data_IF_255278688386
#
_entry.id   IF_255278688386
#
_cell.length_a   1.000
_cell.length_b   1.000
_cell.length_c   1.000
_cell.angle_alpha   90.00
_cell.angle_beta   90.00
_cell.angle_gamma   90.00
#
_symmetry.space_group_name_H-M   'P 1'
#
loop_
_entity.id
_entity.type
_entity.pdbx_description
1 polymer ?
#
# COMPACT_ATOMS: atom_id res chain seq x y z
N UNK A 1 -23.71 6.83 6.49
CA UNK A 1 -23.60 5.22 5.65
C UNK A 1 -21.62 4.54 6.32
N UNK A 2 -22.51 3.20 5.94
CA UNK A 2 -21.05 2.33 6.72
C UNK A 2 -20.66 1.61 5.43
N UNK A 3 -18.97 1.62 5.40
CA UNK A 3 -18.76 0.38 4.49
C UNK A 3 -17.72 -1.06 5.42
N UNK A 4 -19.06 -1.90 5.48
CA UNK A 4 -18.74 -3.04 6.52
C UNK A 4 -18.53 -4.66 5.73
N UNK A 5 -17.81 -5.09 6.19
CA UNK A 5 -16.99 -6.72 5.87
C UNK A 5 -18.49 -7.85 6.55
N UNK A 6 -18.41 -7.98 7.45
CA UNK A 6 -19.59 -8.67 8.59
C UNK A 6 -21.02 -7.96 8.57
N UNK A 7 -21.78 -8.94 8.05
CA UNK A 7 -23.44 -8.14 8.00
C UNK A 7 -24.28 -8.41 9.35
N UNK A 8 -25.03 -7.77 9.77
CA UNK A 8 -25.41 -7.32 11.19
C UNK A 8 -24.43 -7.17 12.04
N UNK A 9 -23.50 -6.44 11.75
CA UNK A 9 -22.82 -5.67 12.83
C UNK A 9 -23.54 -4.66 13.51
N UNK A 10 -23.11 -4.07 14.84
CA UNK A 10 -23.50 -2.81 15.42
C UNK A 10 -24.27 -1.61 14.64
N UNK A 11 -22.47 -1.85 13.77
CA UNK A 11 -22.88 -0.13 13.36
C UNK A 11 -23.99 -0.50 12.05
N UNK A 12 -24.53 -1.76 11.27
CA UNK A 12 -25.48 -1.49 10.50
C UNK A 12 -26.61 -1.22 10.77
N UNK A 13 -26.94 -1.13 12.08
CA UNK A 13 -27.85 -0.75 12.96
C UNK A 13 -27.83 0.90 12.84
N UNK A 14 -27.10 1.59 13.32
CA UNK A 14 -26.85 3.07 13.53
C UNK A 14 -27.01 3.90 12.03
N UNK A 15 -26.68 3.23 11.41
CA UNK A 15 -26.62 4.16 9.96
C UNK A 15 -27.43 3.63 9.07
N UNK A 16 -28.10 5.33 8.21
CA UNK A 16 -28.69 4.84 7.01
C UNK A 16 -28.52 4.21 5.87
N UNK A 17 -27.14 3.92 5.67
CA UNK A 17 -27.22 2.94 4.44
C UNK A 17 -25.68 2.06 4.89
N UNK A 18 -25.63 0.65 4.21
CA UNK A 18 -24.37 0.54 4.25
C UNK A 18 -23.93 -0.41 2.65
N UNK A 19 -22.24 -0.40 2.88
CA UNK A 19 -22.23 -0.59 1.73
C UNK A 19 -21.18 -2.04 2.29
N UNK A 20 -21.83 -3.44 1.53
CA UNK A 20 -20.93 -4.81 1.96
C UNK A 20 -19.43 -4.91 1.19
N UNK A 21 -18.39 -5.47 2.41
CA UNK A 21 -17.44 -5.45 1.19
C UNK A 21 -17.25 -6.93 1.18
N UNK A 22 -18.06 -7.76 1.47
CA UNK A 22 -18.37 -9.32 1.18
C UNK A 22 -19.61 -10.18 0.76
N UNK A 23 -19.42 -11.14 0.38
CA UNK A 23 -20.84 -11.71 -0.04
C UNK A 23 -21.71 -12.57 1.06
N UNK A 24 -21.07 -12.19 1.88
CA UNK A 24 -21.67 -12.48 3.06
C UNK A 24 -21.70 -14.49 3.26
N UNK A 25 -21.02 -14.81 2.63
CA UNK A 25 -20.25 -16.51 2.07
C UNK A 25 -18.45 -16.14 2.53
N UNK A 26 -17.95 -15.67 2.04
CA UNK A 26 -16.53 -15.19 2.38
C UNK A 26 -16.01 -14.98 3.70
N UNK A 27 -16.44 -15.25 4.47
CA UNK A 27 -15.78 -14.84 5.60
C UNK A 27 -14.50 -14.82 5.59
N UNK A 28 -13.30 -13.96 6.02
CA UNK A 28 -12.23 -13.45 5.83
C UNK A 28 -12.01 -14.30 7.71
N UNK A 29 -10.94 -15.45 7.60
CA UNK A 29 -11.30 -16.43 8.99
C UNK A 29 -10.04 -15.96 9.48
N UNK A 30 -8.81 -15.11 8.56
CA UNK A 30 -7.84 -14.70 8.69
C UNK A 30 -7.41 -14.15 9.58
N UNK A 31 -6.80 -13.96 11.09
CA UNK A 31 -6.49 -12.20 11.53
C UNK A 31 -5.38 -11.65 10.62
N UNK A 32 -4.41 -11.92 10.03
CA UNK A 32 -3.64 -11.23 9.15
C UNK A 32 -4.91 -10.85 7.50
N UNK A 33 -5.69 -10.04 7.53
CA UNK A 33 -7.14 -9.80 6.50
C UNK A 33 -6.30 -8.89 5.57
N UNK A 34 -6.71 -9.64 4.05
CA UNK A 34 -6.23 -9.65 3.41
C UNK A 34 -7.40 -9.07 2.05
N UNK A 35 -8.50 -9.53 1.87
CA UNK A 35 -9.38 -9.03 1.14
C UNK A 35 -10.33 -8.64 1.55
N UNK A 36 -10.53 -8.57 3.19
CA UNK A 36 -11.07 -7.41 3.50
C UNK A 36 -10.71 -5.85 3.45
N UNK A 37 -9.63 -5.90 3.32
CA UNK A 37 -8.46 -4.23 2.78
C UNK A 37 -8.89 -3.96 1.94
N UNK A 38 -8.63 -4.86 1.13
CA UNK A 38 -8.65 -4.50 -0.63
C UNK A 38 -10.19 -4.22 -0.78
N UNK A 39 -11.02 -5.20 -0.55
CA UNK A 39 -12.90 -4.33 -0.35
C UNK A 39 -12.93 -3.25 -0.21
N UNK A 40 -12.88 -2.72 0.92
CA UNK A 40 -12.94 -1.69 1.40
C UNK A 40 -12.01 -0.56 0.85
N UNK A 41 -11.20 -0.38 0.35
CA UNK A 41 -10.78 0.78 -0.70
C UNK A 41 -11.46 1.00 -2.04
N UNK A 42 -11.69 -0.43 -2.24
CA UNK A 42 -12.62 -0.33 -3.79
C UNK A 42 -13.90 0.06 -3.33
N UNK A 43 -14.39 -0.36 -2.52
CA UNK A 43 -15.70 0.24 -1.94
C UNK A 43 -15.53 1.71 -1.89
N UNK A 44 -14.65 2.48 -1.42
CA UNK A 44 -14.51 3.75 -0.73
C UNK A 44 -14.51 4.34 -1.94
N UNK A 45 -13.46 4.20 -2.79
CA UNK A 45 -13.15 4.74 -4.65
C UNK A 45 -14.42 4.66 -5.26
N UNK A 46 -15.34 3.73 -5.14
CA UNK A 46 -16.65 3.87 -5.92
C UNK A 46 -17.42 4.27 -4.95
N UNK A 47 -17.24 4.49 -3.88
CA UNK A 47 -19.02 6.06 -3.28
C UNK A 47 -17.95 7.09 -3.52
N UNK A 48 -16.61 7.22 -3.68
CA UNK A 48 -15.96 8.23 -4.14
C UNK A 48 -16.46 8.79 -5.04
N UNK A 49 -16.08 7.92 -6.28
CA UNK A 49 -16.46 8.11 -7.54
C UNK A 49 -18.37 8.47 -7.88
N UNK A 50 -19.24 8.15 -7.29
CA UNK A 50 -20.76 7.93 -7.07
C UNK A 50 -21.07 9.42 -6.36
N UNK A 51 -20.55 9.84 -5.37
CA UNK A 51 -20.45 11.25 -5.23
C UNK A 51 -20.00 12.48 -5.58
N UNK A 52 -18.90 11.84 -5.94
CA UNK A 52 -18.80 13.07 -7.19
C UNK A 52 -19.28 13.76 -8.58
N UNK A 53 -19.86 12.15 -9.48
CA UNK A 53 -20.83 12.86 -10.12
C UNK A 53 -22.47 12.75 -9.65
N UNK A 54 -22.91 12.23 -8.74
CA UNK A 54 -24.05 13.03 -8.17
C UNK A 54 -23.94 14.61 -7.91
N UNK A 55 -23.19 14.60 -7.47
CA UNK A 55 -22.93 16.13 -6.88
C UNK A 55 -22.17 17.20 -8.06
N UNK A 56 -22.17 16.41 -9.72
CA UNK A 56 -21.80 16.96 -10.77
C UNK A 56 -20.42 18.08 -10.60
N UNK A 57 -19.28 17.40 -9.79
CA UNK A 57 -17.85 17.30 -9.91
C UNK A 57 -17.07 16.48 -10.84
N UNK A 58 -17.75 15.77 -11.06
CA UNK A 58 -17.05 14.78 -12.22
C UNK A 58 -18.15 14.29 -13.13
N UNK A 59 -17.91 14.44 -14.62
CA UNK A 59 -18.67 13.59 -15.38
C UNK A 59 -18.44 12.25 -15.79
N UNK A 60 -19.45 11.85 -16.43
CA UNK A 60 -19.33 10.22 -16.66
C UNK A 60 -18.01 9.95 -17.58
N UNK A 61 -17.45 10.47 -18.21
CA UNK A 61 -15.91 10.08 -18.67
C UNK A 61 -15.02 10.02 -17.65
N UNK A 62 -14.88 10.75 -16.83
CA UNK A 62 -14.19 10.31 -15.66
C UNK A 62 -14.15 8.74 -14.94
N UNK A 63 -15.26 9.32 -14.41
CA UNK A 63 -15.91 8.08 -13.91
C UNK A 63 -15.47 6.47 -14.59
N UNK A 64 -16.03 6.69 -16.15
CA UNK A 64 -15.47 5.53 -16.52
C UNK A 64 -14.49 5.48 -16.76
N UNK A 65 -13.13 6.76 -17.07
CA UNK A 65 -12.02 6.47 -16.72
C UNK A 65 -11.12 5.59 -15.52
N UNK A 66 -12.25 6.34 -14.34
CA UNK A 66 -11.72 5.97 -12.97
C UNK A 66 -12.02 4.30 -12.95
N UNK A 67 -13.58 3.64 -13.43
CA UNK A 67 -13.53 2.29 -13.07
C UNK A 67 -13.34 1.46 -13.74
N UNK A 68 -12.14 2.44 -15.58
CA UNK A 68 -11.52 0.90 -15.89
C UNK A 68 -10.24 1.05 -15.08
N UNK A 69 -9.83 1.83 -14.50
CA UNK A 69 -8.56 1.62 -13.53
C UNK A 69 -8.74 0.26 -12.73
N UNK A 70 -9.60 0.25 -11.75
CA UNK A 70 -10.32 -0.69 -11.08
C UNK A 70 -10.52 -1.73 -11.34
N UNK A 71 -10.61 -1.74 -12.91
CA UNK A 71 -11.07 -3.42 -13.24
C UNK A 71 -10.21 -3.44 -13.61
N UNK A 72 -8.55 -3.30 -14.17
CA UNK A 72 -6.92 -3.48 -14.33
C UNK A 72 -6.47 -4.18 -13.08
N UNK A 73 -6.72 -3.99 -11.76
CA UNK A 73 -6.15 -4.32 -10.57
C UNK A 73 -6.49 -5.96 -10.38
N UNK A 74 -7.25 -6.86 -10.95
CA UNK A 74 -7.20 -8.13 -10.52
C UNK A 74 -5.62 -8.70 -11.11
N UNK A 75 -5.73 -8.12 -12.60
CA UNK A 75 -4.45 -8.60 -13.59
C UNK A 75 -3.30 -8.04 -12.88
N UNK A 76 -3.57 -7.08 -12.36
CA UNK A 76 -1.63 -6.37 -11.91
C UNK A 76 -1.79 -6.72 -10.85
N UNK A 77 -2.50 -7.52 -10.09
CA UNK A 77 -2.37 -8.57 -8.93
C UNK A 77 -1.65 -9.67 -8.65
N UNK A 78 -1.84 -10.38 -10.20
CA UNK A 78 -1.86 -11.65 -10.66
C UNK A 78 0.22 -11.42 -10.99
N UNK A 79 0.43 -10.08 -11.64
CA UNK A 79 1.65 -9.76 -11.87
C UNK A 79 2.50 -9.66 -10.77
N UNK A 80 2.05 -8.75 -9.87
CA UNK A 80 2.82 -8.84 -8.39
C UNK A 80 3.18 -10.03 -8.07
N UNK A 81 1.96 -11.08 -8.00
CA UNK A 81 2.33 -12.33 -7.30
C UNK A 81 3.32 -13.03 -8.12
N UNK A 82 3.55 -12.92 -9.46
CA UNK A 82 4.81 -13.46 -10.05
C UNK A 82 6.26 -13.06 -9.24
N UNK A 83 6.40 -11.70 -8.78
CA UNK A 83 7.37 -11.93 -7.98
C UNK A 83 7.66 -12.67 -6.79
N UNK A 84 6.87 -13.44 -6.56
CA UNK A 84 7.10 -14.24 -5.23
C UNK A 84 8.50 -14.94 -5.22
N UNK A 85 9.34 -15.35 -6.18
CA UNK A 85 10.57 -15.63 -6.09
C UNK A 85 11.48 -14.60 -5.93
N UNK A 86 11.38 -13.42 -6.42
CA UNK A 86 12.50 -12.50 -6.01
C UNK A 86 12.10 -12.18 -4.83
N UNK A 87 10.67 -11.59 -4.39
CA UNK A 87 10.43 -11.15 -2.98
C UNK A 87 11.37 -12.27 -2.29
N UNK A 88 10.64 -13.57 -2.12
CA UNK A 88 11.38 -14.52 -1.10
C UNK A 88 12.88 -14.37 -1.04
N UNK A 89 13.78 -14.17 -2.83
CA UNK A 89 15.08 -14.29 -1.97
C UNK A 89 15.35 -12.86 -1.49
N UNK A 90 14.60 -11.97 -1.80
CA UNK A 90 15.19 -10.75 -0.80
C UNK A 90 14.83 -11.07 0.36
N UNK A 91 13.60 -11.03 0.67
CA UNK A 91 13.66 -11.46 2.52
C UNK A 91 14.61 -12.36 2.78
N UNK A 92 15.40 -13.75 2.24
CA UNK A 92 16.30 -14.00 2.81
C UNK A 92 17.17 -13.57 3.19
N UNK A 93 17.79 -12.81 2.45
CA UNK A 93 18.85 -12.00 2.19
C UNK A 93 18.69 -11.28 3.14
N UNK A 94 17.27 -10.45 3.20
CA UNK A 94 17.71 -8.96 4.06
C UNK A 94 16.78 -9.11 5.36
N UNK A 95 15.64 -9.95 5.59
CA UNK A 95 14.90 -10.24 6.68
C UNK A 95 15.74 -10.72 8.01
N UNK A 96 16.65 -11.20 8.31
CA UNK A 96 17.30 -11.64 8.83
C UNK A 96 18.57 -10.98 9.58
N UNK A 97 19.10 -10.11 9.19
CA UNK A 97 20.11 -9.11 9.04
C UNK A 97 19.59 -7.76 10.32
N UNK A 98 18.61 -8.27 10.19
CA UNK A 98 18.00 -6.31 10.79
C UNK A 98 16.83 -6.50 12.21
N UNK A 99 17.33 -5.86 12.94
CA UNK A 99 16.44 -6.09 13.97
C UNK A 99 15.47 -5.36 14.13
N UNK A 100 15.74 -4.19 13.20
CA UNK A 100 14.68 -3.16 13.68
C UNK A 100 14.14 -2.98 12.02
N UNK A 101 12.85 -2.95 11.74
CA UNK A 101 12.34 -2.36 10.35
C UNK A 101 11.03 -1.69 10.39
N UNK A 102 10.94 -1.13 9.40
CA UNK A 102 9.76 -0.02 9.16
C UNK A 102 9.44 -0.45 8.01
N UNK A 103 8.16 0.38 7.42
CA UNK A 103 7.59 0.53 6.35
C UNK A 103 6.94 2.12 6.47
N UNK A 104 7.55 2.97 5.15
CA UNK A 104 6.74 3.89 5.00
C UNK A 104 6.58 4.67 3.61
N UNK A 105 5.57 5.48 3.77
CA UNK A 105 5.15 5.66 2.07
C UNK A 105 4.43 7.52 2.56
N UNK A 106 4.28 7.68 1.22
CA UNK A 106 4.07 9.32 1.17
C UNK A 106 2.21 9.37 1.05
N UNK A 107 1.30 10.03 0.80
CA UNK A 107 0.11 10.15 0.61
C UNK A 107 -0.75 8.92 0.87
N UNK A 108 -1.02 8.21 -0.36
CA UNK A 108 -1.97 7.08 -0.32
C UNK A 108 -0.88 5.82 0.02
N UNK A 109 0.11 5.91 -0.14
CA UNK A 109 1.52 4.89 -0.14
C UNK A 109 1.59 5.26 1.45
N UNK A 110 1.20 6.13 2.14
CA UNK A 110 1.35 6.22 4.01
C UNK A 110 0.35 4.97 4.28
N UNK A 111 -1.05 4.63 3.80
CA UNK A 111 -1.97 3.28 3.88
C UNK A 111 -0.92 2.11 3.62
N UNK A 112 -0.37 1.75 2.67
CA UNK A 112 0.21 0.39 2.16
C UNK A 112 1.16 0.49 3.41
N UNK A 113 1.93 1.66 3.61
CA UNK A 113 2.93 1.60 5.13
C UNK A 113 2.32 0.89 6.38
N UNK A 114 1.12 1.55 6.46
CA UNK A 114 0.14 1.06 7.23
C UNK A 114 -0.02 -0.63 7.45
N UNK A 115 -0.54 -0.97 6.31
CA UNK A 115 -0.93 -2.25 6.40
C UNK A 115 0.04 -3.23 5.82
N UNK A 116 1.32 -2.84 5.43
CA UNK A 116 2.54 -3.89 5.41
C UNK A 116 3.37 -3.56 7.05
N UNK A 117 2.93 -2.67 7.99
CA UNK A 117 3.45 -2.99 8.92
C UNK A 117 2.63 -3.77 10.01
N UNK A 118 1.50 -3.77 9.50
CA UNK A 118 0.43 -4.65 10.13
C UNK A 118 0.52 -6.35 10.00
N UNK A 119 0.62 -6.25 8.71
CA UNK A 119 0.70 -7.45 8.55
C UNK A 119 2.10 -8.01 8.68
N UNK A 120 2.53 -7.51 8.69
CA UNK A 120 4.57 -8.42 8.94
C UNK A 120 4.62 -8.29 10.42
N UNK A 121 4.23 -7.25 11.60
CA UNK A 121 4.00 -7.67 12.92
C UNK A 121 3.19 -8.74 13.39
N UNK A 122 2.01 -9.10 12.63
CA UNK A 122 1.18 -9.93 13.05
C UNK A 122 1.65 -11.20 12.41
N UNK A 123 2.65 -11.65 11.55
CA UNK A 123 3.17 -12.65 10.83
C UNK A 123 4.32 -13.19 10.85
N UNK A 124 5.20 -12.27 11.36
CA UNK A 124 6.88 -12.09 11.62
C UNK A 124 7.19 -12.01 13.06
N UNK A 125 5.94 -11.83 14.43
CA UNK A 125 5.98 -11.35 15.73
C UNK A 125 7.11 -10.63 16.15
N UNK A 126 7.36 -8.91 14.72
CA UNK A 126 8.34 -7.66 15.31
C UNK A 126 7.59 -6.58 15.48
N UNK A 127 7.74 -6.06 16.21
CA UNK A 127 7.36 -3.96 16.22
C UNK A 127 8.23 -3.83 15.11
N UNK A 128 6.99 -3.52 14.81
CA UNK A 128 7.27 -2.28 12.94
C UNK A 128 6.80 -1.03 13.16
N UNK A 129 7.79 -0.17 12.79
CA UNK A 129 6.80 1.07 12.66
C UNK A 129 6.81 1.38 11.35
N UNK A 130 5.48 2.79 11.31
CA UNK A 130 4.97 3.14 10.16
C UNK A 130 5.23 4.77 10.40
N UNK A 131 5.55 5.02 9.43
CA UNK A 131 6.29 6.39 9.39
C UNK A 131 5.65 6.86 7.66
N UNK A 132 5.38 8.30 7.96
CA UNK A 132 6.03 9.12 6.76
C UNK A 132 7.36 9.11 5.91
N UNK A 133 7.19 9.07 4.85
CA UNK A 133 9.11 8.84 4.32
C UNK A 133 9.52 10.53 4.65
N UNK A 134 8.92 11.14 4.84
CA UNK A 134 9.78 12.81 5.54
C UNK A 134 10.11 12.33 6.61
N UNK A 135 9.54 12.14 7.42
CA UNK A 135 9.79 11.97 8.71
C UNK A 135 10.76 11.17 9.46
N UNK A 136 10.59 9.74 8.19
CA UNK A 136 11.69 8.70 8.87
C UNK A 136 13.29 9.04 8.97
N UNK A 137 13.29 9.76 8.20
CA UNK A 137 14.96 10.67 8.06
C UNK A 137 15.56 11.52 9.96
N UNK A 138 14.48 11.51 10.56
CA UNK A 138 14.02 12.19 11.65
C UNK A 138 13.89 11.21 12.83
N UNK A 139 13.62 9.96 12.66
CA UNK A 139 13.38 9.13 13.38
C UNK A 139 14.50 7.75 13.04
N UNK A 140 15.18 7.76 14.47
CA UNK A 140 15.86 6.58 14.88
C UNK A 140 16.97 5.99 13.42
N UNK A 141 17.29 6.37 12.79
CA UNK A 141 18.27 5.61 11.32
C UNK A 141 19.39 5.01 12.38
N UNK A 142 19.66 5.72 13.20
CA UNK A 142 20.94 5.00 14.09
C UNK A 142 20.94 3.49 14.14
N UNK A 143 19.71 2.87 14.32
CA UNK A 143 19.39 1.33 14.58
C UNK A 143 19.48 0.54 13.39
N UNK A 144 20.13 1.32 12.26
CA UNK A 144 20.14 0.95 10.88
C UNK A 144 19.27 0.02 10.49
N UNK A 145 17.61 0.30 10.28
CA UNK A 145 17.24 -0.56 10.08
C UNK A 145 16.58 -1.13 8.63
N UNK A 146 15.91 -2.10 8.25
CA UNK A 146 15.25 -2.31 7.07
C UNK A 146 13.89 -1.90 7.09
N UNK A 147 14.36 -0.75 6.00
CA UNK A 147 13.20 0.07 5.50
C UNK A 147 12.19 -0.17 4.22
N UNK A 148 11.11 -0.36 4.46
CA UNK A 148 10.22 -0.98 3.36
C UNK A 148 9.61 0.30 2.67
N UNK A 149 10.12 0.82 1.27
CA UNK A 149 9.25 2.61 1.09
C UNK A 149 8.38 2.07 -0.45
N UNK A 150 7.20 2.36 0.25
CA UNK A 150 6.19 2.68 -0.96
C UNK A 150 5.91 3.40 -1.66
N UNK A 151 6.34 3.73 -2.91
CA UNK A 151 6.26 4.75 -3.62
C UNK A 151 6.02 4.10 -5.41
N UNK A 152 4.93 3.50 -5.00
CA UNK A 152 3.77 3.17 -6.48
C UNK A 152 2.89 4.15 -6.45
N UNK A 153 2.58 4.42 -7.89
CA UNK A 153 1.58 5.38 -8.43
C UNK A 153 1.89 6.68 -7.90
N UNK A 154 3.09 7.01 -7.34
CA UNK A 154 3.68 8.51 -6.97
C UNK A 154 4.38 9.34 -8.06
N UNK A 155 4.05 10.37 -8.86
CA UNK A 155 4.33 11.17 -9.36
C UNK A 155 4.90 12.88 -9.01
N UNK A 156 5.82 13.10 -9.85
CA UNK A 156 5.97 14.45 -9.78
C UNK A 156 7.25 14.83 -8.72
N UNK A 157 7.10 16.23 -7.54
CA UNK A 157 8.26 16.32 -7.07
C UNK A 157 7.98 15.62 -5.83
N UNK A 158 7.43 14.90 -5.36
CA UNK A 158 6.93 13.80 -4.29
C UNK A 158 7.54 12.74 -4.69
N UNK A 159 7.43 11.86 -5.73
CA UNK A 159 8.34 10.74 -6.41
C UNK A 159 9.64 11.63 -5.89
N UNK A 160 10.70 12.35 -6.45
CA UNK A 160 11.95 13.26 -6.28
C UNK A 160 11.86 13.40 -4.29
N UNK A 161 11.56 13.50 -3.98
CA UNK A 161 11.76 13.50 -2.54
C UNK A 161 11.34 12.36 -2.00
N UNK A 162 11.14 11.65 -2.50
CA UNK A 162 10.97 10.12 -1.91
C UNK A 162 12.19 9.51 -2.40
N UNK A 163 12.86 9.55 -3.55
CA UNK A 163 14.00 9.19 -3.95
C UNK A 163 15.26 9.59 -2.94
N UNK A 164 15.20 11.25 -2.52
CA UNK A 164 15.99 11.59 -2.05
C UNK A 164 16.63 11.47 -0.79
N UNK A 165 14.96 11.06 0.02
CA UNK A 165 14.99 10.63 1.20
C UNK A 165 15.47 9.11 1.38
N UNK A 166 15.20 8.55 0.52
CA UNK A 166 15.82 7.15 0.20
C UNK A 166 17.36 6.70 0.20
N UNK A 167 17.76 7.96 -0.47
CA UNK A 167 19.30 7.81 -0.91
C UNK A 167 19.85 8.12 1.17
N UNK A 168 19.27 9.29 1.72
CA UNK A 168 19.06 9.34 2.65
C UNK A 168 19.44 8.10 3.99
N UNK A 169 18.36 7.52 3.74
CA UNK A 169 18.33 6.03 4.62
C UNK A 169 19.18 4.97 4.58
N UNK A 170 20.03 5.08 3.29
CA UNK A 170 21.34 4.40 2.99
C UNK A 170 22.57 4.58 3.60
N UNK A 171 22.37 5.86 2.88
CA UNK A 171 23.59 6.85 3.76
C UNK A 171 23.88 6.54 5.04
N UNK A 172 22.81 6.30 6.18
CA UNK A 172 22.44 6.17 7.73
C UNK A 172 22.58 4.60 7.52
N UNK A 173 23.39 3.38 6.45
CA UNK A 173 23.23 1.93 6.60
C UNK A 173 21.94 1.51 7.01
N UNK A 174 20.88 2.16 6.75
CA UNK A 174 19.78 1.21 6.58
C UNK A 174 19.80 0.53 5.30
N UNK A 175 18.81 -0.49 5.31
CA UNK A 175 18.70 -1.42 3.95
C UNK A 175 17.06 -1.16 3.61
N UNK A 176 17.23 0.25 2.47
CA UNK A 176 15.69 0.47 1.65
C UNK A 176 15.31 -0.70 0.96
N UNK A 177 14.11 -1.31 0.74
CA UNK A 177 13.49 -1.91 0.27
C UNK A 177 12.44 -1.25 -0.52
N UNK A 178 12.20 -0.92 -1.36
CA UNK A 178 11.71 -0.22 -2.78
C UNK A 178 10.08 -1.25 -3.20
N UNK A 179 9.09 -0.35 -3.05
CA UNK A 179 7.99 -0.96 -4.06
C UNK A 179 7.38 0.37 -5.02
N UNK A 180 8.07 0.35 -6.11
CA UNK A 180 7.94 1.18 -7.47
C UNK A 180 7.26 1.15 -8.72
N UNK A 181 6.80 1.76 -9.02
CA UNK A 181 6.35 1.41 -10.45
C UNK A 181 7.34 0.84 -11.75
N UNK A 182 6.62 0.23 -12.60
CA UNK A 182 7.84 -0.61 -13.71
C UNK A 182 8.27 0.64 -14.29
N UNK A 183 9.68 1.11 -14.94
CA UNK A 183 10.88 1.64 -15.57
C UNK A 183 10.80 2.93 -14.49
N UNK A 184 10.89 2.67 -12.96
CA UNK A 184 10.80 3.72 -12.26
C UNK A 184 12.70 3.17 -11.98
N UNK A 185 13.89 3.71 -12.55
CA UNK A 185 15.09 3.10 -12.59
C UNK A 185 15.81 4.43 -11.00
N UNK A 186 15.21 5.38 -11.04
CA UNK A 186 16.24 6.69 -10.10
C UNK A 186 16.11 5.47 -8.49
N UNK A 187 15.61 4.68 -7.75
CA UNK A 187 15.56 4.25 -6.92
C UNK A 187 16.99 3.22 -6.95
N UNK A 188 16.90 2.76 -8.21
CA UNK A 188 18.57 1.45 -7.99
C UNK A 188 19.72 1.89 -7.53
N UNK A 189 20.07 3.14 -7.44
CA UNK A 189 21.50 3.46 -7.32
C UNK A 189 21.31 3.31 -5.51
N UNK A 190 20.11 3.81 -4.51
CA UNK A 190 19.61 3.81 -3.22
C UNK A 190 18.94 2.87 -2.48
N UNK A 191 18.19 1.43 -3.36
CA UNK A 191 17.81 0.79 -2.50
C UNK A 191 18.76 -0.83 -2.97
N UNK A 192 18.75 -1.56 -2.06
CA UNK A 192 19.00 -2.81 -1.71
C UNK A 192 18.28 -3.74 -3.05
N UNK A 193 17.18 -3.28 -2.84
CA UNK A 193 16.03 -4.03 -3.61
C UNK A 193 14.61 -3.26 -4.32
N UNK A 194 14.69 -3.09 -5.70
CA UNK A 194 13.55 -2.94 -6.05
C UNK A 194 12.50 -3.30 -6.90
N UNK A 195 11.19 -3.66 -5.93
CA UNK A 195 10.10 -4.31 -6.70
C UNK A 195 9.26 -3.23 -7.44
N UNK A 196 9.52 -3.63 -8.90
CA UNK A 196 8.63 -2.62 -10.00
C UNK A 196 7.22 -3.22 -10.23
N UNK A 197 6.17 -2.82 -9.50
CA UNK A 197 4.92 -3.40 -9.42
C UNK A 197 4.50 -2.59 -10.92
N UNK A 198 3.47 -2.91 -11.53
CA UNK A 198 2.16 -2.44 -12.25
C UNK A 198 2.56 -1.17 -12.37
N UNK A 199 1.85 0.13 -13.21
CA UNK A 199 1.78 1.25 -13.15
C UNK A 199 0.41 1.20 -12.76
N UNK A 200 0.13 1.85 -12.16
CA UNK A 200 -1.23 2.20 -10.97
C UNK A 200 -1.62 3.46 -10.66
N UNK A 201 -2.86 4.12 -10.67
CA UNK A 201 -3.28 5.17 -9.76
C UNK A 201 -2.98 5.58 -8.17
N UNK A 202 -2.36 6.42 -7.88
CA UNK A 202 -1.59 6.61 -6.36
C UNK A 202 -2.74 6.38 -5.67
N UNK A 203 -3.89 6.81 -5.66
CA UNK A 203 -5.24 5.88 -4.37
C UNK A 203 -5.23 4.39 -4.46
N UNK A 204 -4.84 4.16 -6.03
CA UNK A 204 -5.18 2.41 -5.62
C UNK A 204 -4.00 1.65 -5.66
N UNK A 205 -2.64 2.36 -5.09
CA UNK A 205 -1.65 1.65 -5.07
C UNK A 205 -1.38 0.79 -3.39
N UNK A 206 -2.73 1.46 -2.90
CA UNK A 206 -2.31 0.08 -1.43
C UNK A 206 -2.69 -1.14 -1.64
N UNK A 207 -3.56 -1.38 -2.91
CA UNK A 207 -3.90 -2.52 -3.47
C UNK A 207 -3.13 -3.55 -4.34
N UNK A 208 -1.85 -3.23 -4.78
CA UNK A 208 -0.33 -3.65 -5.33
C UNK A 208 0.66 -3.78 -4.40
#
# INVERSE_FOLDING_TARGET
LAIVNRRDSDITFKVDGVLYTSSGRDIEMSVASTKAFYSQIVAGALLSLYLAHVRGRRDDDFVTREVRELLKLPEQMRQVLQMKAQIESCARRTAVTRTYWAAVGSGPNKTSADEIRIKLSELCYKTISSDYVEDKKHIDLSSEPLIIVCAAGTRGTVLGDIIKDTAIFKAHKAIPIVIADEGEGRFEPYAEEVFHVPGVREHLAPIL
#
